data_IF_092144020139
#
_entry.id   IF_092144020139
#
_cell.length_a   1.000
_cell.length_b   1.000
_cell.length_c   1.000
_cell.angle_alpha   90.00
_cell.angle_beta   90.00
_cell.angle_gamma   90.00
#
_symmetry.space_group_name_H-M   'P 1'
#
loop_
_entity.id
_entity.type
_entity.pdbx_description
1 polymer ?
2 non-polymer ?
3 non-polymer ?
4 non-polymer ?
5 water ?
#
# COMPACT_ATOMS: atom_id res chain seq x y z
N UNK A 22 -15.84 0.79 18.28
CA UNK A 22 -14.40 0.91 18.41
C UNK A 22 -13.76 1.48 17.14
N UNK A 23 -13.60 2.81 17.10
CA UNK A 23 -12.85 3.41 15.99
C UNK A 23 -11.43 3.69 16.46
N UNK A 24 -10.70 2.59 16.60
CA UNK A 24 -9.29 2.56 16.93
C UNK A 24 -8.49 2.94 15.68
N UNK A 25 -7.18 2.72 15.73
CA UNK A 25 -6.28 3.06 14.65
C UNK A 25 -6.24 1.95 13.60
N UNK A 26 -5.74 2.32 12.42
CA UNK A 26 -5.40 1.37 11.37
C UNK A 26 -3.88 1.32 11.30
N UNK A 27 -3.30 0.14 11.47
CA UNK A 27 -1.85 -0.05 11.39
C UNK A 27 -1.45 -0.60 10.03
N UNK A 28 -0.53 0.08 9.35
CA UNK A 28 0.07 -0.40 8.11
C UNK A 28 1.53 -0.75 8.34
N UNK A 29 1.91 -1.97 7.96
CA UNK A 29 3.26 -2.50 8.15
C UNK A 29 3.91 -2.61 6.78
N UNK A 30 5.07 -1.97 6.60
CA UNK A 30 5.76 -2.08 5.32
C UNK A 30 6.93 -1.11 5.19
N UNK A 31 7.13 -0.62 3.97
CA UNK A 31 8.28 0.19 3.64
C UNK A 31 7.97 1.68 3.76
N UNK A 32 8.94 2.44 4.30
CA UNK A 32 9.00 3.88 4.13
C UNK A 32 10.24 4.20 3.29
N UNK A 33 10.09 5.12 2.35
CA UNK A 33 11.11 5.43 1.35
C UNK A 33 11.14 6.94 1.18
N UNK A 34 12.33 7.48 1.01
CA UNK A 34 12.50 8.86 0.56
C UNK A 34 12.49 8.86 -0.96
N UNK A 35 11.42 9.40 -1.55
CA UNK A 35 11.30 9.52 -2.99
C UNK A 35 11.87 10.88 -3.40
N UNK A 36 12.93 10.86 -4.21
CA UNK A 36 13.47 12.08 -4.80
C UNK A 36 12.90 12.18 -6.21
N UNK A 37 12.03 13.17 -6.43
CA UNK A 37 11.14 13.20 -7.59
C UNK A 37 11.53 14.36 -8.48
N UNK A 38 11.71 14.07 -9.76
CA UNK A 38 11.87 15.08 -10.81
C UNK A 38 10.70 14.95 -11.77
N UNK A 39 10.06 16.08 -12.04
CA UNK A 39 8.95 16.15 -12.98
C UNK A 39 9.47 16.71 -14.30
N UNK A 40 9.31 15.96 -15.38
CA UNK A 40 9.87 16.32 -16.68
C UNK A 40 8.77 16.35 -17.74
N UNK A 41 9.05 17.10 -18.81
CA UNK A 41 8.17 17.10 -19.98
C UNK A 41 8.20 15.74 -20.68
N UNK A 42 9.37 15.36 -21.15
CA UNK A 42 9.60 14.10 -21.84
C UNK A 42 10.65 13.32 -21.06
N UNK A 43 10.50 12.00 -21.07
CA UNK A 43 11.46 11.15 -20.36
C UNK A 43 12.85 11.36 -20.95
N UNK A 44 13.87 11.62 -20.12
CA UNK A 44 15.21 11.88 -20.66
C UNK A 44 15.82 10.68 -21.34
N UNK A 45 16.59 10.94 -22.39
CA UNK A 45 17.33 9.88 -23.06
C UNK A 45 18.68 9.67 -22.35
N UNK A 46 19.40 8.66 -22.80
CA UNK A 46 20.69 8.31 -22.23
C UNK A 46 21.74 9.41 -22.42
N UNK A 47 22.58 9.58 -21.41
CA UNK A 47 23.66 10.56 -21.43
C UNK A 47 23.26 11.99 -21.79
N UNK A 48 21.96 12.31 -21.71
CA UNK A 48 21.53 13.65 -22.03
C UNK A 48 21.59 14.53 -20.78
N UNK A 49 21.36 15.82 -20.98
CA UNK A 49 21.33 16.79 -19.90
C UNK A 49 20.13 17.69 -20.11
N UNK A 50 19.13 17.53 -19.24
CA UNK A 50 17.91 18.31 -19.35
C UNK A 50 17.55 18.97 -18.03
N UNK A 51 16.74 20.01 -18.13
CA UNK A 51 16.28 20.76 -16.98
C UNK A 51 14.86 20.33 -16.65
N UNK A 52 14.57 20.14 -15.36
CA UNK A 52 13.29 19.59 -14.96
C UNK A 52 12.24 20.70 -14.80
N UNK A 53 10.97 20.28 -14.83
CA UNK A 53 9.89 21.23 -14.53
C UNK A 53 9.91 21.62 -13.06
N UNK A 54 9.91 20.63 -12.17
CA UNK A 54 10.03 20.86 -10.75
C UNK A 54 10.68 19.63 -10.14
N UNK A 55 11.08 19.78 -8.88
CA UNK A 55 11.62 18.67 -8.12
C UNK A 55 11.07 18.74 -6.71
N UNK A 56 11.05 17.59 -6.05
CA UNK A 56 10.60 17.57 -4.68
C UNK A 56 11.12 16.30 -4.02
N UNK A 57 11.16 16.33 -2.69
CA UNK A 57 11.23 15.11 -1.91
C UNK A 57 9.84 14.81 -1.37
N UNK A 58 9.51 13.53 -1.35
CA UNK A 58 8.18 13.09 -0.93
C UNK A 58 8.37 11.79 -0.17
N UNK A 59 7.72 11.67 0.99
CA UNK A 59 7.76 10.40 1.70
C UNK A 59 7.06 9.34 0.86
N UNK A 60 7.67 8.16 0.78
CA UNK A 60 7.12 7.09 -0.05
C UNK A 60 7.20 5.72 0.59
N UNK A 61 7.10 4.67 -0.23
CA UNK A 61 6.94 3.33 0.29
C UNK A 61 5.47 2.97 0.33
N UNK A 62 5.13 1.72 -0.02
CA UNK A 62 3.73 1.34 -0.19
C UNK A 62 2.93 1.58 1.09
N UNK A 63 3.36 0.94 2.20
CA UNK A 63 2.62 1.06 3.44
C UNK A 63 2.61 2.51 3.92
N UNK A 64 3.70 3.22 3.68
CA UNK A 64 3.83 4.62 4.09
C UNK A 64 2.86 5.51 3.31
N UNK A 65 2.79 5.34 1.99
CA UNK A 65 1.85 6.12 1.20
C UNK A 65 0.40 5.84 1.59
N UNK A 66 0.09 4.59 1.95
CA UNK A 66 -1.27 4.25 2.37
C UNK A 66 -1.63 4.97 3.66
N UNK A 67 -0.67 5.07 4.60
CA UNK A 67 -0.89 5.86 5.81
C UNK A 67 -1.20 7.32 5.47
N UNK A 68 -0.47 7.90 4.52
CA UNK A 68 -0.75 9.27 4.09
C UNK A 68 -2.20 9.42 3.65
N UNK A 69 -2.66 8.51 2.78
CA UNK A 69 -4.02 8.59 2.25
C UNK A 69 -5.03 8.28 3.35
N UNK A 70 -4.74 7.29 4.18
CA UNK A 70 -5.62 6.99 5.31
C UNK A 70 -5.83 8.22 6.21
N UNK A 71 -4.75 8.91 6.56
CA UNK A 71 -4.89 10.10 7.40
C UNK A 71 -5.57 11.24 6.66
N UNK A 72 -5.39 11.34 5.36
CA UNK A 72 -6.14 12.35 4.59
C UNK A 72 -7.63 12.03 4.56
N UNK A 73 -8.00 10.75 4.62
CA UNK A 73 -9.39 10.36 4.64
C UNK A 73 -10.04 10.54 6.01
N UNK A 74 -9.25 10.89 7.02
CA UNK A 74 -9.76 11.11 8.37
C UNK A 74 -9.60 9.96 9.34
N UNK A 75 -8.76 8.98 9.01
CA UNK A 75 -8.68 7.86 9.95
C UNK A 75 -7.39 7.95 10.77
N UNK A 76 -7.46 7.73 12.09
CA UNK A 76 -6.22 7.61 12.87
C UNK A 76 -5.45 6.37 12.43
N UNK A 77 -4.18 6.55 12.07
CA UNK A 77 -3.40 5.42 11.60
C UNK A 77 -1.97 5.53 12.07
N UNK A 78 -1.29 4.39 12.04
CA UNK A 78 0.10 4.25 12.45
C UNK A 78 0.89 3.49 11.41
N UNK A 79 2.14 3.87 11.26
CA UNK A 79 3.06 3.18 10.37
C UNK A 79 4.01 2.33 11.19
N UNK A 80 4.36 1.16 10.69
CA UNK A 80 5.38 0.33 11.31
C UNK A 80 6.31 -0.16 10.21
N UNK A 81 7.57 0.28 10.27
CA UNK A 81 8.56 -0.12 9.31
C UNK A 81 9.93 0.14 9.88
N UNK A 82 10.94 -0.35 9.17
CA UNK A 82 12.32 -0.18 9.57
C UNK A 82 12.84 1.17 9.11
N UNK A 83 13.44 1.91 10.05
CA UNK A 83 14.12 3.15 9.71
C UNK A 83 15.47 3.18 10.42
N UNK A 84 16.41 3.92 9.84
CA UNK A 84 17.71 4.11 10.44
C UNK A 84 17.89 5.57 10.85
N UNK A 85 18.43 5.84 12.04
CA UNK A 85 18.61 7.24 12.46
C UNK A 85 19.53 7.98 11.50
N UNK A 86 19.15 9.21 11.18
CA UNK A 86 19.88 9.99 10.19
C UNK A 86 19.05 11.15 9.70
N UNK A 87 19.65 11.88 8.76
CA UNK A 87 18.98 13.03 8.16
C UNK A 87 17.74 12.63 7.36
N UNK A 88 17.85 11.56 6.57
CA UNK A 88 16.70 11.09 5.80
C UNK A 88 15.56 10.69 6.73
N UNK A 89 15.88 9.98 7.81
CA UNK A 89 14.84 9.59 8.76
C UNK A 89 14.18 10.80 9.38
N UNK A 90 14.98 11.80 9.76
CA UNK A 90 14.42 13.01 10.38
C UNK A 90 13.42 13.67 9.45
N UNK A 91 13.75 13.78 8.16
CA UNK A 91 12.79 14.30 7.18
C UNK A 91 11.53 13.44 7.14
N UNK A 92 11.71 12.12 7.12
CA UNK A 92 10.55 11.25 7.00
C UNK A 92 9.69 11.30 8.26
N UNK A 93 10.32 11.22 9.43
CA UNK A 93 9.55 11.29 10.69
C UNK A 93 8.77 12.60 10.77
N UNK A 94 9.43 13.72 10.46
CA UNK A 94 8.76 15.01 10.44
C UNK A 94 7.55 15.01 9.50
N UNK A 95 7.68 14.37 8.33
CA UNK A 95 6.58 14.36 7.36
C UNK A 95 5.44 13.46 7.83
N UNK A 96 5.78 12.25 8.31
CA UNK A 96 4.82 11.42 9.02
C UNK A 96 4.00 12.25 10.02
N UNK A 97 4.68 12.93 10.94
CA UNK A 97 3.96 13.62 12.01
C UNK A 97 3.13 14.77 11.50
N UNK A 98 3.52 15.39 10.39
CA UNK A 98 2.71 16.46 9.81
C UNK A 98 1.42 15.92 9.22
N UNK A 99 1.46 14.69 8.67
CA UNK A 99 0.25 14.02 8.21
C UNK A 99 -0.57 13.44 9.34
N UNK A 100 -0.06 13.48 10.58
CA UNK A 100 -0.74 12.83 11.68
C UNK A 100 -0.63 11.33 11.69
N UNK A 101 0.41 10.78 11.08
CA UNK A 101 0.65 9.34 11.06
C UNK A 101 1.57 8.99 12.21
N UNK A 102 1.09 8.13 13.12
CA UNK A 102 1.90 7.72 14.27
C UNK A 102 3.07 6.85 13.83
N UNK A 103 4.22 7.05 14.48
CA UNK A 103 5.42 6.29 14.14
C UNK A 103 6.01 5.58 15.36
N UNK A 104 5.24 5.50 16.44
CA UNK A 104 5.76 4.91 17.67
C UNK A 104 6.14 3.44 17.53
N UNK A 105 5.63 2.75 16.50
CA UNK A 105 5.95 1.34 16.32
C UNK A 105 7.12 1.10 15.36
N UNK A 106 7.72 2.17 14.82
CA UNK A 106 8.85 2.01 13.90
C UNK A 106 9.94 1.16 14.53
N UNK A 107 10.59 0.35 13.71
CA UNK A 107 11.66 -0.54 14.16
C UNK A 107 12.99 0.14 13.80
N UNK A 108 13.51 0.91 14.74
CA UNK A 108 14.76 1.62 14.54
C UNK A 108 15.92 0.64 14.56
N UNK A 109 16.78 0.72 13.56
CA UNK A 109 17.98 -0.11 13.49
C UNK A 109 19.18 0.67 14.03
N UNK A 110 20.22 -0.08 14.41
CA UNK A 110 21.41 0.54 14.97
C UNK A 110 22.32 1.10 13.90
N UNK A 111 22.31 0.52 12.70
CA UNK A 111 23.19 0.93 11.62
C UNK A 111 22.45 0.80 10.30
N UNK A 112 22.79 1.66 9.35
CA UNK A 112 22.29 1.59 8.00
C UNK A 112 21.72 2.91 7.54
N UNK A 113 21.07 2.87 6.37
CA UNK A 113 20.42 4.02 5.78
C UNK A 113 18.97 3.67 5.43
N UNK A 114 18.06 4.59 5.74
CA UNK A 114 16.68 4.39 5.34
C UNK A 114 16.61 4.35 3.80
N UNK A 115 15.84 3.43 3.22
CA UNK A 115 15.84 3.31 1.76
C UNK A 115 15.36 4.58 1.09
N UNK A 116 15.80 4.75 -0.15
CA UNK A 116 15.40 5.91 -0.93
C UNK A 116 15.28 5.48 -2.38
N UNK A 117 14.61 6.29 -3.15
CA UNK A 117 14.40 6.02 -4.55
C UNK A 117 14.73 7.26 -5.35
N UNK A 118 15.05 7.04 -6.60
CA UNK A 118 15.22 8.08 -7.59
C UNK A 118 14.06 7.96 -8.56
N UNK A 119 13.22 9.00 -8.62
CA UNK A 119 11.97 8.93 -9.36
C UNK A 119 11.92 10.02 -10.43
N UNK A 120 11.51 9.62 -11.62
CA UNK A 120 11.23 10.54 -12.71
C UNK A 120 9.77 10.37 -13.07
N UNK A 121 9.04 11.48 -13.08
CA UNK A 121 7.62 11.50 -13.41
C UNK A 121 7.45 12.27 -14.71
N UNK A 122 6.93 11.60 -15.73
CA UNK A 122 6.59 12.26 -16.98
C UNK A 122 5.31 13.07 -16.79
N UNK A 123 5.38 14.37 -17.03
CA UNK A 123 4.24 15.23 -16.72
C UNK A 123 3.15 15.14 -17.77
N UNK A 124 3.49 14.68 -18.98
CA UNK A 124 2.53 14.63 -20.08
C UNK A 124 1.63 13.40 -20.03
N UNK A 125 1.93 12.43 -19.17
CA UNK A 125 1.07 11.24 -19.08
C UNK A 125 1.07 10.61 -17.70
N UNK A 126 1.85 11.10 -16.75
CA UNK A 126 1.86 10.56 -15.41
C UNK A 126 2.73 9.35 -15.19
N UNK A 127 3.43 8.88 -16.22
CA UNK A 127 4.35 7.76 -16.07
C UNK A 127 5.41 8.07 -15.02
N UNK A 128 5.82 6.99 -14.36
CA UNK A 128 6.80 7.07 -13.32
C UNK A 128 7.90 6.04 -13.35
N UNK A 129 9.13 6.54 -13.41
CA UNK A 129 10.30 5.66 -13.40
C UNK A 129 10.89 5.65 -11.98
N UNK A 130 10.94 4.47 -11.36
CA UNK A 130 11.46 4.36 -10.01
C UNK A 130 12.74 3.55 -10.07
N UNK A 131 13.82 4.16 -9.58
CA UNK A 131 15.09 3.50 -9.35
C UNK A 131 15.26 3.42 -7.84
N UNK A 132 15.07 2.23 -7.29
CA UNK A 132 14.96 2.06 -5.85
C UNK A 132 16.27 1.53 -5.27
N UNK A 133 16.59 1.98 -4.06
CA UNK A 133 17.69 1.43 -3.28
C UNK A 133 17.15 0.94 -1.94
N UNK A 134 16.99 -0.36 -1.84
CA UNK A 134 16.56 -1.00 -0.60
C UNK A 134 17.89 -1.18 0.12
N UNK A 135 18.01 -0.61 1.32
CA UNK A 135 19.29 -0.66 2.02
C UNK A 135 19.58 -1.80 3.00
N UNK A 136 19.87 -3.00 2.51
CA UNK A 136 20.27 -4.06 3.43
C UNK A 136 19.78 -3.78 4.85
N UNK A 137 18.84 -2.86 5.01
CA UNK A 137 18.30 -2.58 6.33
C UNK A 137 17.43 -3.75 6.76
N UNK A 138 17.60 -4.28 7.98
CA UNK A 138 16.76 -5.40 8.42
C UNK A 138 15.28 -5.04 8.36
N UNK A 139 14.48 -6.02 7.96
CA UNK A 139 13.04 -5.83 7.89
C UNK A 139 12.42 -5.93 9.28
N UNK A 140 11.21 -5.39 9.42
CA UNK A 140 10.42 -5.64 10.62
C UNK A 140 10.31 -7.14 10.83
N UNK A 141 10.70 -7.60 12.00
CA UNK A 141 10.71 -9.02 12.31
C UNK A 141 9.47 -9.38 13.11
N UNK A 142 9.22 -10.69 13.22
CA UNK A 142 8.14 -11.15 14.08
C UNK A 142 8.37 -10.72 15.52
N UNK A 143 9.63 -10.81 15.98
CA UNK A 143 9.96 -10.37 17.34
C UNK A 143 9.63 -8.89 17.55
N UNK A 144 9.88 -8.06 16.54
CA UNK A 144 9.41 -6.69 16.60
C UNK A 144 7.89 -6.65 16.73
N UNK A 145 7.18 -7.39 15.86
CA UNK A 145 5.72 -7.30 15.86
C UNK A 145 5.14 -7.88 17.14
N UNK A 146 5.80 -8.87 17.73
CA UNK A 146 5.32 -9.47 18.97
C UNK A 146 5.12 -8.41 20.07
N UNK A 147 5.87 -7.31 20.02
CA UNK A 147 5.77 -6.26 21.03
C UNK A 147 4.60 -5.31 20.80
N UNK A 148 3.94 -5.37 19.64
CA UNK A 148 2.88 -4.41 19.34
C UNK A 148 1.64 -4.74 20.16
N UNK A 149 1.01 -3.70 20.70
CA UNK A 149 -0.22 -3.84 21.45
C UNK A 149 -1.39 -3.87 20.47
N UNK A 150 -1.87 -5.08 20.17
CA UNK A 150 -2.92 -5.26 19.16
C UNK A 150 -4.23 -4.58 19.55
N UNK A 151 -4.46 -4.32 20.84
CA UNK A 151 -5.72 -3.72 21.26
C UNK A 151 -5.88 -2.29 20.77
N UNK A 152 -4.85 -1.69 20.19
CA UNK A 152 -4.97 -0.33 19.70
C UNK A 152 -5.51 -0.24 18.27
N UNK A 153 -5.67 -1.37 17.57
CA UNK A 153 -5.97 -1.33 16.14
C UNK A 153 -7.23 -2.13 15.81
N UNK A 154 -8.08 -1.53 14.97
CA UNK A 154 -9.23 -2.18 14.35
C UNK A 154 -8.90 -2.84 13.02
N UNK A 155 -7.80 -2.47 12.39
CA UNK A 155 -7.41 -3.01 11.09
C UNK A 155 -5.89 -2.99 11.03
N UNK A 156 -5.32 -4.06 10.49
CA UNK A 156 -3.88 -4.17 10.32
C UNK A 156 -3.62 -4.59 8.87
N UNK A 157 -2.93 -3.73 8.12
CA UNK A 157 -2.57 -3.97 6.74
C UNK A 157 -1.07 -4.24 6.62
N UNK A 158 -0.71 -5.25 5.84
CA UNK A 158 0.67 -5.71 5.72
C UNK A 158 1.07 -5.69 4.26
N UNK A 159 2.13 -4.92 3.98
CA UNK A 159 2.76 -4.92 2.67
C UNK A 159 3.70 -6.11 2.57
N UNK A 160 3.37 -7.06 1.68
CA UNK A 160 4.20 -8.23 1.48
C UNK A 160 5.66 -7.91 1.21
N UNK A 161 6.55 -8.48 2.01
CA UNK A 161 7.95 -8.09 2.02
C UNK A 161 8.82 -9.28 2.42
N UNK A 162 8.95 -9.53 3.73
CA UNK A 162 9.72 -10.67 4.25
C UNK A 162 8.70 -11.72 4.67
N UNK A 163 8.29 -12.55 3.71
CA UNK A 163 7.06 -13.33 3.86
C UNK A 163 7.13 -14.27 5.05
N UNK A 164 8.25 -14.99 5.20
CA UNK A 164 8.39 -15.95 6.28
C UNK A 164 8.16 -15.29 7.64
N UNK A 165 8.67 -14.09 7.83
CA UNK A 165 8.45 -13.41 9.10
C UNK A 165 7.04 -12.83 9.19
N UNK A 166 6.54 -12.26 8.10
CA UNK A 166 5.22 -11.64 8.13
C UNK A 166 4.12 -12.67 8.38
N UNK A 167 4.32 -13.92 7.92
CA UNK A 167 3.35 -14.97 8.22
C UNK A 167 3.18 -15.13 9.73
N UNK A 168 4.29 -15.09 10.48
CA UNK A 168 4.20 -15.21 11.92
C UNK A 168 3.45 -14.03 12.54
N UNK A 169 3.68 -12.82 12.05
CA UNK A 169 2.85 -11.69 12.45
C UNK A 169 1.38 -12.01 12.18
N UNK A 170 1.08 -12.44 10.95
CA UNK A 170 -0.29 -12.79 10.61
C UNK A 170 -0.83 -13.88 11.52
N UNK A 171 0.01 -14.85 11.88
CA UNK A 171 -0.44 -15.89 12.80
C UNK A 171 -0.71 -15.32 14.19
N UNK A 172 0.16 -14.41 14.66
CA UNK A 172 -0.06 -13.79 15.96
C UNK A 172 -1.40 -13.05 15.98
N UNK A 173 -1.68 -12.23 14.96
CA UNK A 173 -2.97 -11.56 14.86
C UNK A 173 -4.11 -12.57 14.88
N UNK A 174 -3.93 -13.72 14.23
CA UNK A 174 -5.00 -14.72 14.19
C UNK A 174 -5.30 -15.28 15.58
N UNK A 175 -4.25 -15.66 16.31
CA UNK A 175 -4.43 -16.17 17.66
C UNK A 175 -5.11 -15.14 18.55
N UNK A 176 -4.72 -13.87 18.42
CA UNK A 176 -5.41 -12.81 19.15
C UNK A 176 -6.89 -12.78 18.81
N UNK A 177 -7.21 -12.83 17.52
CA UNK A 177 -8.60 -12.72 17.09
C UNK A 177 -9.45 -13.86 17.62
N UNK A 178 -8.89 -15.06 17.76
CA UNK A 178 -9.70 -16.18 18.22
C UNK A 178 -10.21 -15.95 19.63
N UNK A 179 -9.46 -15.22 20.44
CA UNK A 179 -9.81 -14.93 21.83
C UNK A 179 -10.70 -13.70 21.98
N UNK A 180 -10.98 -12.96 20.88
CA UNK A 180 -11.79 -11.75 20.95
C UNK A 180 -13.24 -12.03 20.57
N UNK A 181 -14.19 -11.27 21.11
CA UNK A 181 -15.57 -11.31 20.61
C UNK A 181 -15.62 -10.91 19.14
N UNK A 182 -16.63 -11.36 18.40
CA UNK A 182 -16.67 -11.09 16.96
C UNK A 182 -16.48 -9.63 16.57
N UNK A 183 -16.96 -8.69 17.38
CA UNK A 183 -16.88 -7.29 17.01
C UNK A 183 -15.54 -6.66 17.36
N UNK A 184 -14.72 -7.32 18.17
CA UNK A 184 -13.40 -6.80 18.50
C UNK A 184 -12.29 -7.54 17.76
N UNK A 185 -12.63 -8.37 16.78
CA UNK A 185 -11.60 -9.02 15.97
C UNK A 185 -10.95 -8.01 15.04
N UNK A 186 -9.65 -8.16 14.84
CA UNK A 186 -8.90 -7.22 14.01
C UNK A 186 -8.98 -7.67 12.56
N UNK A 187 -9.47 -6.78 11.69
CA UNK A 187 -9.49 -7.09 10.27
C UNK A 187 -8.09 -6.97 9.69
N UNK A 188 -7.79 -7.83 8.73
CA UNK A 188 -6.43 -7.94 8.20
C UNK A 188 -6.46 -7.88 6.68
N UNK A 189 -5.58 -7.07 6.12
CA UNK A 189 -5.38 -7.02 4.68
C UNK A 189 -3.89 -7.18 4.40
N UNK A 190 -3.61 -7.74 3.23
CA UNK A 190 -2.25 -7.97 2.77
C UNK A 190 -2.16 -7.54 1.31
N UNK A 191 -0.99 -7.05 0.93
CA UNK A 191 -0.70 -6.73 -0.46
C UNK A 191 0.38 -7.66 -0.96
N UNK A 192 0.15 -8.27 -2.11
CA UNK A 192 1.19 -9.00 -2.81
C UNK A 192 1.49 -8.23 -4.08
N UNK A 193 2.50 -7.39 -4.05
CA UNK A 193 2.74 -6.47 -5.15
C UNK A 193 3.94 -6.85 -6.01
N UNK A 194 4.94 -7.52 -5.45
CA UNK A 194 6.11 -7.91 -6.21
C UNK A 194 5.97 -9.34 -6.69
N UNK A 195 6.32 -9.61 -7.94
CA UNK A 195 6.24 -10.96 -8.51
C UNK A 195 7.32 -11.91 -8.00
N UNK A 196 7.44 -12.01 -6.67
CA UNK A 196 8.46 -12.86 -6.06
C UNK A 196 7.78 -14.06 -5.40
N UNK A 197 8.28 -15.24 -5.74
CA UNK A 197 7.68 -16.51 -5.36
C UNK A 197 7.42 -16.62 -3.86
N UNK A 198 8.31 -16.08 -3.03
CA UNK A 198 8.16 -16.23 -1.58
C UNK A 198 6.90 -15.53 -1.07
N UNK A 199 6.49 -14.43 -1.71
CA UNK A 199 5.35 -13.68 -1.21
C UNK A 199 4.02 -14.40 -1.45
N UNK A 200 3.97 -15.33 -2.41
CA UNK A 200 2.67 -15.88 -2.80
C UNK A 200 1.99 -16.63 -1.66
N UNK A 201 2.75 -17.17 -0.70
CA UNK A 201 2.11 -17.81 0.44
C UNK A 201 1.27 -16.83 1.25
N UNK A 202 1.52 -15.52 1.11
CA UNK A 202 0.70 -14.53 1.79
C UNK A 202 -0.73 -14.48 1.27
N UNK A 203 -1.00 -15.09 0.11
CA UNK A 203 -2.38 -15.16 -0.38
C UNK A 203 -3.30 -15.85 0.62
N UNK A 204 -2.79 -16.82 1.38
CA UNK A 204 -3.60 -17.58 2.30
C UNK A 204 -3.85 -16.95 3.65
N UNK A 205 -3.56 -15.67 3.82
CA UNK A 205 -3.79 -14.97 5.07
C UNK A 205 -4.59 -13.71 4.78
N UNK A 206 -5.24 -13.19 5.82
CA UNK A 206 -5.92 -11.91 5.73
C UNK A 206 -7.35 -12.03 5.27
N UNK A 207 -8.17 -11.06 5.68
CA UNK A 207 -9.54 -11.00 5.23
C UNK A 207 -9.68 -10.35 3.86
N UNK A 208 -8.73 -9.49 3.49
CA UNK A 208 -8.73 -8.81 2.21
C UNK A 208 -7.34 -8.97 1.61
N UNK A 209 -7.27 -9.49 0.39
CA UNK A 209 -5.98 -9.68 -0.28
C UNK A 209 -5.96 -8.81 -1.53
N UNK A 210 -4.94 -7.95 -1.62
CA UNK A 210 -4.68 -7.11 -2.79
C UNK A 210 -3.58 -7.76 -3.64
N UNK A 211 -3.89 -8.06 -4.89
CA UNK A 211 -2.92 -8.58 -5.85
C UNK A 211 -2.69 -7.55 -6.93
N UNK A 212 -1.42 -7.27 -7.23
CA UNK A 212 -1.13 -6.22 -8.20
C UNK A 212 -1.33 -6.72 -9.63
N UNK A 213 -1.63 -5.77 -10.52
CA UNK A 213 -1.63 -6.02 -11.96
C UNK A 213 -0.31 -6.59 -12.43
N UNK A 214 0.80 -6.14 -11.85
CA UNK A 214 2.10 -6.69 -12.18
C UNK A 214 2.21 -8.15 -11.81
N UNK A 215 1.70 -8.52 -10.62
CA UNK A 215 1.75 -9.92 -10.22
C UNK A 215 0.79 -10.75 -11.07
N UNK A 216 -0.40 -10.21 -11.34
CA UNK A 216 -1.35 -10.92 -12.19
C UNK A 216 -0.73 -11.24 -13.54
N UNK A 217 -0.15 -10.23 -14.20
CA UNK A 217 0.48 -10.47 -15.49
C UNK A 217 1.63 -11.46 -15.36
N UNK A 218 2.56 -11.22 -14.43
CA UNK A 218 3.65 -12.19 -14.18
C UNK A 218 3.14 -13.62 -14.09
N UNK A 219 1.93 -13.82 -13.58
CA UNK A 219 1.33 -15.14 -13.42
C UNK A 219 0.50 -15.58 -14.62
N UNK A 220 0.56 -14.86 -15.73
CA UNK A 220 -0.07 -15.31 -16.96
C UNK A 220 -1.47 -14.78 -17.22
N UNK A 221 -2.03 -14.00 -16.32
CA UNK A 221 -3.38 -13.46 -16.49
C UNK A 221 -3.35 -12.20 -17.34
N UNK A 222 -4.45 -11.93 -18.03
CA UNK A 222 -4.59 -10.79 -18.93
C UNK A 222 -5.61 -9.78 -18.46
N UNK A 223 -6.32 -10.06 -17.37
CA UNK A 223 -7.32 -9.15 -16.85
C UNK A 223 -7.47 -9.42 -15.36
N UNK A 224 -7.99 -8.43 -14.65
CA UNK A 224 -8.32 -8.63 -13.24
C UNK A 224 -9.27 -9.82 -13.06
N UNK A 225 -10.34 -9.86 -13.85
CA UNK A 225 -11.36 -10.89 -13.72
C UNK A 225 -10.75 -12.29 -13.78
N UNK A 226 -9.96 -12.57 -14.81
CA UNK A 226 -9.32 -13.86 -14.94
C UNK A 226 -8.30 -14.10 -13.83
N UNK A 227 -7.60 -13.04 -13.39
CA UNK A 227 -6.72 -13.18 -12.24
C UNK A 227 -7.51 -13.57 -10.98
N UNK A 228 -8.63 -12.87 -10.73
CA UNK A 228 -9.43 -13.21 -9.55
C UNK A 228 -9.92 -14.65 -9.61
N UNK A 229 -10.52 -15.06 -10.74
CA UNK A 229 -10.98 -16.43 -10.85
C UNK A 229 -9.82 -17.40 -10.74
N UNK A 230 -8.67 -17.03 -11.29
CA UNK A 230 -7.53 -17.94 -11.30
C UNK A 230 -6.88 -18.11 -9.95
N UNK A 231 -6.85 -17.06 -9.14
CA UNK A 231 -6.11 -17.07 -7.89
C UNK A 231 -6.95 -17.38 -6.66
N UNK A 232 -8.28 -17.28 -6.73
CA UNK A 232 -9.10 -17.30 -5.52
C UNK A 232 -8.88 -18.54 -4.67
N UNK A 233 -8.50 -19.66 -5.28
CA UNK A 233 -8.28 -20.88 -4.53
C UNK A 233 -7.08 -20.85 -3.59
N UNK A 234 -6.32 -19.75 -3.61
CA UNK A 234 -5.20 -19.59 -2.69
C UNK A 234 -5.55 -18.83 -1.42
N UNK A 235 -6.68 -18.14 -1.39
CA UNK A 235 -6.98 -17.27 -0.26
C UNK A 235 -7.67 -18.07 0.83
N UNK A 236 -7.57 -17.55 2.04
CA UNK A 236 -8.27 -18.16 3.16
C UNK A 236 -9.77 -18.15 2.88
N UNK A 237 -10.44 -19.23 3.26
CA UNK A 237 -11.89 -19.30 3.07
C UNK A 237 -12.55 -18.15 3.82
N UNK A 238 -13.41 -17.42 3.14
CA UNK A 238 -14.01 -16.22 3.67
C UNK A 238 -13.37 -14.92 3.18
N UNK A 239 -12.21 -14.96 2.55
CA UNK A 239 -11.51 -13.73 2.24
C UNK A 239 -12.00 -13.12 0.93
N UNK A 240 -11.71 -11.84 0.76
CA UNK A 240 -12.02 -11.11 -0.47
C UNK A 240 -10.70 -10.82 -1.18
N UNK A 241 -10.63 -11.18 -2.47
CA UNK A 241 -9.47 -10.94 -3.31
C UNK A 241 -9.73 -9.73 -4.19
N UNK A 242 -8.79 -8.78 -4.20
CA UNK A 242 -8.93 -7.52 -4.92
C UNK A 242 -7.78 -7.38 -5.91
N UNK A 243 -8.11 -7.02 -7.16
CA UNK A 243 -7.10 -6.81 -8.19
C UNK A 243 -7.43 -5.54 -8.96
N UNK A 244 -6.64 -4.49 -8.75
CA UNK A 244 -6.79 -3.24 -9.48
C UNK A 244 -6.04 -3.31 -10.80
N UNK A 245 -6.59 -2.64 -11.82
CA UNK A 245 -6.06 -2.75 -13.18
C UNK A 245 -5.96 -1.37 -13.83
N UNK A 246 -5.51 -0.38 -13.08
CA UNK A 246 -5.14 0.93 -13.62
C UNK A 246 -6.34 1.52 -14.36
N UNK A 247 -6.22 1.86 -15.65
CA UNK A 247 -7.28 2.56 -16.36
C UNK A 247 -8.52 1.71 -16.60
N UNK A 248 -8.42 0.40 -16.44
CA UNK A 248 -9.59 -0.45 -16.62
C UNK A 248 -10.38 -0.63 -15.33
N UNK A 249 -10.04 0.10 -14.27
CA UNK A 249 -10.78 0.01 -13.03
C UNK A 249 -10.26 -1.12 -12.15
N UNK A 250 -11.12 -1.56 -11.24
CA UNK A 250 -10.72 -2.54 -10.25
C UNK A 250 -11.83 -3.58 -10.09
N UNK A 251 -11.41 -4.79 -9.72
CA UNK A 251 -12.31 -5.91 -9.55
C UNK A 251 -12.04 -6.58 -8.21
N UNK A 252 -13.07 -7.28 -7.71
CA UNK A 252 -12.98 -8.01 -6.46
C UNK A 252 -13.77 -9.30 -6.58
N UNK A 253 -13.45 -10.25 -5.70
CA UNK A 253 -14.12 -11.54 -5.68
C UNK A 253 -14.15 -12.05 -4.25
N UNK A 254 -15.34 -12.26 -3.72
CA UNK A 254 -15.51 -12.77 -2.39
C UNK A 254 -15.99 -14.22 -2.35
N UNK A 255 -16.40 -14.67 -1.17
CA UNK A 255 -16.78 -16.08 -1.01
C UNK A 255 -18.05 -16.47 -1.75
N UNK A 256 -18.97 -15.53 -1.98
CA UNK A 256 -20.21 -15.91 -2.68
C UNK A 256 -19.98 -16.20 -4.16
N UNK A 257 -18.76 -16.03 -4.67
CA UNK A 257 -18.44 -16.40 -6.03
C UNK A 257 -18.75 -15.36 -7.09
N UNK A 258 -19.35 -14.24 -6.73
CA UNK A 258 -19.74 -13.22 -7.69
C UNK A 258 -18.61 -12.23 -7.93
N UNK A 259 -18.30 -11.99 -9.19
CA UNK A 259 -17.26 -11.03 -9.55
C UNK A 259 -17.82 -9.61 -9.52
N UNK A 260 -17.16 -8.74 -8.75
CA UNK A 260 -17.52 -7.33 -8.66
C UNK A 260 -16.48 -6.49 -9.38
N UNK A 261 -16.94 -5.35 -9.90
CA UNK A 261 -16.09 -4.50 -10.72
C UNK A 261 -16.53 -3.05 -10.56
N UNK A 262 -15.54 -2.16 -10.60
CA UNK A 262 -15.79 -0.72 -10.74
C UNK A 262 -14.93 -0.18 -11.87
N UNK A 263 -15.50 0.71 -12.66
CA UNK A 263 -14.68 1.39 -13.66
C UNK A 263 -13.71 2.34 -12.99
N UNK A 264 -12.70 2.75 -13.74
CA UNK A 264 -11.83 3.83 -13.32
C UNK A 264 -12.57 5.16 -13.40
N UNK A 265 -12.02 6.17 -12.72
CA UNK A 265 -12.53 7.55 -12.78
C UNK A 265 -11.37 8.45 -13.16
N UNK A 266 -11.01 8.49 -14.44
CA UNK A 266 -9.83 9.25 -14.86
C UNK A 266 -10.02 10.74 -14.63
N UNK A 267 -8.99 11.42 -14.16
CA UNK A 267 -9.03 12.88 -14.11
C UNK A 267 -8.91 13.46 -15.51
N UNK A 268 -9.17 14.77 -15.68
CA UNK A 268 -8.99 15.38 -17.00
C UNK A 268 -7.59 15.12 -17.58
N UNK A 269 -6.55 15.48 -16.83
CA UNK A 269 -5.17 15.20 -17.23
C UNK A 269 -4.51 14.32 -16.18
N UNK A 270 -3.89 13.22 -16.64
CA UNK A 270 -3.15 12.33 -15.77
C UNK A 270 -1.71 12.85 -15.70
N UNK A 271 -1.30 13.32 -14.52
CA UNK A 271 -0.01 13.96 -14.36
C UNK A 271 0.92 13.24 -13.39
N UNK A 272 0.42 12.35 -12.52
CA UNK A 272 1.27 11.71 -11.51
C UNK A 272 0.58 10.43 -11.02
N UNK A 273 1.04 9.27 -11.50
CA UNK A 273 0.52 7.99 -11.03
C UNK A 273 1.44 7.35 -9.99
N UNK A 274 2.41 8.09 -9.48
CA UNK A 274 3.26 7.58 -8.41
C UNK A 274 2.42 7.41 -7.15
N UNK A 275 2.37 6.19 -6.61
CA UNK A 275 1.54 5.95 -5.45
C UNK A 275 0.07 5.80 -5.73
N UNK A 276 -0.33 5.61 -6.99
CA UNK A 276 -1.76 5.50 -7.29
C UNK A 276 -2.34 4.18 -6.77
N UNK A 277 -1.57 3.09 -6.84
CA UNK A 277 -2.04 1.85 -6.24
C UNK A 277 -2.14 1.93 -4.73
N UNK A 278 -1.24 2.68 -4.10
CA UNK A 278 -1.29 2.86 -2.66
C UNK A 278 -2.52 3.66 -2.26
N UNK A 279 -2.92 4.63 -3.08
CA UNK A 279 -4.14 5.38 -2.82
C UNK A 279 -5.37 4.50 -2.92
N UNK A 280 -5.42 3.68 -3.98
CA UNK A 280 -6.51 2.71 -4.10
C UNK A 280 -6.58 1.78 -2.89
N UNK A 281 -5.44 1.19 -2.49
CA UNK A 281 -5.42 0.27 -1.36
C UNK A 281 -5.96 0.93 -0.10
N UNK A 282 -5.44 2.12 0.23
CA UNK A 282 -5.84 2.79 1.45
C UNK A 282 -7.31 3.14 1.42
N UNK A 283 -7.82 3.51 0.25
CA UNK A 283 -9.23 3.87 0.12
C UNK A 283 -10.13 2.65 0.28
N UNK A 284 -9.72 1.51 -0.25
CA UNK A 284 -10.51 0.29 -0.05
C UNK A 284 -10.51 -0.09 1.43
N UNK A 285 -9.34 -0.07 2.06
CA UNK A 285 -9.24 -0.36 3.49
C UNK A 285 -10.14 0.57 4.28
N UNK A 286 -10.07 1.86 3.98
CA UNK A 286 -10.90 2.83 4.69
C UNK A 286 -12.38 2.53 4.50
N UNK A 287 -12.80 2.31 3.26
CA UNK A 287 -14.20 2.10 2.94
C UNK A 287 -14.75 0.86 3.64
N UNK A 288 -14.02 -0.27 3.52
CA UNK A 288 -14.45 -1.47 4.21
C UNK A 288 -14.46 -1.27 5.73
N UNK A 289 -13.46 -0.57 6.27
CA UNK A 289 -13.40 -0.36 7.71
C UNK A 289 -14.55 0.51 8.19
N UNK A 290 -15.13 1.33 7.31
CA UNK A 290 -16.30 2.13 7.60
C UNK A 290 -17.61 1.34 7.46
N UNK A 291 -17.54 0.03 7.25
CA UNK A 291 -18.73 -0.79 7.10
C UNK A 291 -19.32 -0.84 5.71
N UNK A 292 -18.72 -0.19 4.73
CA UNK A 292 -19.27 -0.22 3.38
C UNK A 292 -19.13 -1.62 2.79
N UNK A 293 -19.86 -1.86 1.70
CA UNK A 293 -19.77 -3.16 1.07
C UNK A 293 -18.63 -3.17 0.04
N UNK A 294 -18.29 -4.37 -0.43
CA UNK A 294 -17.14 -4.52 -1.31
C UNK A 294 -17.34 -3.74 -2.60
N UNK A 295 -18.57 -3.77 -3.15
CA UNK A 295 -18.86 -2.95 -4.33
C UNK A 295 -18.60 -1.47 -4.05
N UNK A 296 -19.08 -0.97 -2.92
CA UNK A 296 -18.83 0.43 -2.55
C UNK A 296 -17.33 0.70 -2.40
N UNK A 297 -16.60 -0.22 -1.76
CA UNK A 297 -15.17 0.00 -1.53
C UNK A 297 -14.41 0.05 -2.84
N UNK A 298 -14.82 -0.76 -3.82
CA UNK A 298 -14.17 -0.73 -5.14
C UNK A 298 -14.36 0.62 -5.81
N UNK A 299 -15.59 1.17 -5.73
CA UNK A 299 -15.87 2.42 -6.41
C UNK A 299 -15.12 3.58 -5.78
N UNK A 300 -15.19 3.68 -4.44
CA UNK A 300 -14.46 4.70 -3.72
C UNK A 300 -12.97 4.62 -4.00
N UNK A 301 -12.39 3.41 -3.94
CA UNK A 301 -10.98 3.25 -4.26
C UNK A 301 -10.62 3.76 -5.65
N UNK A 302 -11.45 3.43 -6.64
CA UNK A 302 -11.17 3.94 -7.98
C UNK A 302 -11.32 5.45 -8.05
N UNK A 303 -12.24 6.02 -7.26
CA UNK A 303 -12.48 7.46 -7.33
C UNK A 303 -11.32 8.24 -6.71
N UNK A 304 -10.87 7.84 -5.53
CA UNK A 304 -9.81 8.59 -4.86
C UNK A 304 -8.49 8.40 -5.59
N UNK A 305 -8.16 7.16 -5.97
CA UNK A 305 -6.95 6.91 -6.76
C UNK A 305 -7.01 7.65 -8.10
N UNK A 306 -8.17 7.65 -8.74
CA UNK A 306 -8.26 8.32 -10.01
C UNK A 306 -7.99 9.81 -9.90
N UNK A 307 -8.48 10.43 -8.84
CA UNK A 307 -8.27 11.86 -8.79
C UNK A 307 -6.90 12.20 -8.19
N UNK A 308 -6.26 11.26 -7.51
CA UNK A 308 -4.85 11.43 -7.19
C UNK A 308 -4.02 11.53 -8.47
N UNK A 309 -4.39 10.77 -9.51
CA UNK A 309 -3.61 10.74 -10.74
C UNK A 309 -3.62 12.10 -11.45
N UNK A 310 -4.57 12.96 -11.14
CA UNK A 310 -4.57 14.33 -11.61
C UNK A 310 -3.86 15.31 -10.70
N UNK A 311 -3.11 14.83 -9.71
CA UNK A 311 -2.42 15.70 -8.76
C UNK A 311 -1.00 15.20 -8.56
N UNK A 312 -0.07 16.13 -8.30
CA UNK A 312 1.25 15.77 -7.81
C UNK A 312 1.15 15.43 -6.33
N UNK A 313 1.68 14.27 -5.94
CA UNK A 313 1.56 13.94 -4.53
C UNK A 313 0.12 13.61 -4.13
N UNK A 314 -0.13 13.67 -2.82
CA UNK A 314 -1.41 13.24 -2.27
C UNK A 314 -2.28 14.37 -1.74
N UNK A 315 -1.73 15.57 -1.57
CA UNK A 315 -2.56 16.69 -1.13
C UNK A 315 -3.57 17.06 -2.19
N UNK A 316 -4.80 17.37 -1.75
CA UNK A 316 -5.88 17.59 -2.65
C UNK A 316 -6.71 16.36 -2.95
N UNK A 317 -6.32 15.19 -2.42
CA UNK A 317 -7.16 14.02 -2.68
C UNK A 317 -8.41 13.97 -1.83
N UNK A 318 -8.60 14.92 -0.93
CA UNK A 318 -9.87 15.07 -0.21
C UNK A 318 -10.17 16.57 -0.07
#
# INVERSE_FOLDING_TARGET
MGSSHHHHHHSSGLVPRGSHMEEKQILCVGLVVLDVISLVDKYPKEDSEIRCLSQRWQRGGNASNSCTVLSLLGAPCAFMGSMAPGHVADFLVADFRRRGVDVSQVAWQSKGDTPSSCCIINNSNGNRTIVLHDTSLPDVSATDFEKVDLTQFKWIHIEGRNASEQVKMLQRIDAHNTRQPPEQKIRVSVEVEKPREELFQLFGYGDVVFVSKDVAKHLGFQSAEEALRGLYGRVRKGAVLVCAWAEEGADALGPDGKLLHSDAFPPPRVVDTLGAGDTFNASVIFSLSQGRSVQEALRFGCQVAGKKCGLQGFDGIV
#
